data_IF_066926868821
#
_entry.id   IF_066926868821
#
_cell.length_a   1.000
_cell.length_b   1.000
_cell.length_c   1.000
_cell.angle_alpha   90.00
_cell.angle_beta   90.00
_cell.angle_gamma   90.00
#
_symmetry.space_group_name_H-M   'P 1'
#
loop_
_entity.id
_entity.type
_entity.pdbx_description
1 polymer ?
#
# COMPACT_ATOMS: atom_id res chain seq x y z
N UNK A 1 -76.33 4.42 21.11
CA UNK A 1 -75.58 5.92 20.93
C UNK A 1 -74.15 5.21 20.53
N UNK A 2 -74.23 5.42 19.48
CA UNK A 2 -72.71 5.36 18.44
C UNK A 2 -71.94 7.10 18.73
N UNK A 3 -70.44 6.61 19.18
CA UNK A 3 -69.64 7.50 19.15
C UNK A 3 -68.75 7.71 18.22
N UNK A 4 -68.56 8.55 16.63
CA UNK A 4 -67.94 8.43 15.78
C UNK A 4 -66.42 9.54 16.48
N UNK A 5 -65.39 9.11 16.43
CA UNK A 5 -64.32 9.73 17.02
C UNK A 5 -63.17 9.60 15.58
N UNK A 6 -63.44 11.47 14.68
CA UNK A 6 -62.86 10.90 13.82
C UNK A 6 -60.98 11.98 14.65
N UNK A 7 -60.23 10.84 13.92
CA UNK A 7 -58.84 10.90 14.64
C UNK A 7 -58.12 11.68 13.34
N UNK A 8 -57.83 13.02 13.79
CA UNK A 8 -56.83 14.03 12.30
C UNK A 8 -55.55 13.22 12.94
N UNK A 9 -55.03 13.03 11.56
CA UNK A 9 -53.96 12.54 12.04
C UNK A 9 -52.64 13.61 11.86
N UNK A 10 -51.41 14.40 12.67
CA UNK A 10 -51.14 15.43 12.05
C UNK A 10 -49.96 15.32 10.93
N UNK A 11 -50.15 15.90 10.04
CA UNK A 11 -49.45 16.06 9.11
C UNK A 11 -48.03 16.72 9.06
N UNK A 12 -47.05 15.42 9.41
CA UNK A 12 -45.61 15.82 9.00
C UNK A 12 -45.19 16.55 8.36
N UNK A 13 -45.05 18.25 7.77
CA UNK A 13 -44.80 18.89 6.85
C UNK A 13 -43.83 18.72 6.64
N UNK A 14 -42.95 18.35 5.99
CA UNK A 14 -41.78 18.13 5.25
C UNK A 14 -40.64 19.33 5.87
N UNK A 15 -40.13 19.57 7.19
CA UNK A 15 -39.07 20.36 7.64
C UNK A 15 -38.16 21.00 6.33
N UNK A 16 -38.37 21.95 5.70
CA UNK A 16 -37.78 22.76 4.37
C UNK A 16 -36.23 23.32 5.65
N UNK A 17 -35.73 22.19 5.56
CA UNK A 17 -33.81 22.58 6.45
C UNK A 17 -33.45 22.63 5.25
N UNK A 18 -33.38 24.10 4.16
CA UNK A 18 -32.47 25.33 3.21
C UNK A 18 -31.27 24.56 3.70
N UNK A 19 -30.86 23.69 2.93
CA UNK A 19 -29.55 22.72 2.72
C UNK A 19 -29.22 24.26 1.83
N UNK A 20 -28.06 24.79 1.96
CA UNK A 20 -27.45 25.94 0.90
C UNK A 20 -27.02 24.87 0.33
N UNK A 21 -27.30 25.37 -1.52
CA UNK A 21 -26.63 24.41 -2.17
C UNK A 21 -25.22 25.02 -1.87
N UNK A 22 -24.35 24.24 -1.30
CA UNK A 22 -22.79 24.77 -1.49
C UNK A 22 -22.47 24.13 -2.32
N UNK A 23 -21.12 24.08 -2.83
CA UNK A 23 -20.23 23.55 -3.99
C UNK A 23 -20.21 22.02 -3.65
N UNK A 24 -19.88 21.82 -2.85
CA UNK A 24 -19.57 20.25 -2.02
C UNK A 24 -21.05 19.13 -2.02
N UNK A 25 -22.32 20.24 -1.58
CA UNK A 25 -23.46 19.30 -1.82
C UNK A 25 -23.58 18.98 -3.27
N UNK A 26 -23.67 19.55 -3.86
CA UNK A 26 -23.48 19.60 -5.35
C UNK A 26 -22.53 18.34 -6.18
N UNK A 27 -21.24 18.24 -5.94
CA UNK A 27 -20.31 17.65 -6.27
C UNK A 27 -20.33 16.05 -5.40
N UNK A 28 -20.67 15.89 -4.24
CA UNK A 28 -20.05 15.19 -3.56
C UNK A 28 -21.57 14.01 -3.09
N UNK A 29 -23.03 15.36 -3.12
CA UNK A 29 -24.13 14.77 -3.07
C UNK A 29 -24.30 14.24 -1.39
N UNK A 30 -23.38 14.92 -0.36
CA UNK A 30 -23.53 14.78 0.67
C UNK A 30 -24.52 14.26 1.66
N UNK A 31 -25.86 15.04 1.26
CA UNK A 31 -27.05 14.58 1.95
C UNK A 31 -27.39 13.45 1.54
N UNK A 32 -27.56 12.86 0.19
CA UNK A 32 -27.98 11.25 -0.14
C UNK A 32 -27.00 10.19 0.27
N UNK A 33 -25.77 10.71 1.07
CA UNK A 33 -25.23 9.63 1.75
C UNK A 33 -24.95 9.96 3.16
N UNK A 34 -26.09 10.79 3.49
CA UNK A 34 -26.37 10.75 5.01
C UNK A 34 -24.97 11.33 6.07
N UNK A 35 -24.31 11.80 5.26
CA UNK A 35 -22.55 12.58 5.57
C UNK A 35 -22.94 14.38 5.98
N UNK A 36 -21.98 14.59 6.83
CA UNK A 36 -21.91 16.78 6.17
C UNK A 36 -20.84 17.10 6.08
N UNK A 37 -19.95 18.13 5.24
CA UNK A 37 -18.64 18.64 5.56
C UNK A 37 -17.95 18.42 6.47
N UNK A 38 -18.58 18.63 7.92
CA UNK A 38 -17.63 18.36 9.21
C UNK A 38 -17.03 17.10 9.43
N UNK A 39 -18.19 16.04 9.01
CA UNK A 39 -18.19 14.33 9.08
C UNK A 39 -16.82 14.23 8.58
N UNK A 40 -17.34 14.94 6.92
CA UNK A 40 -16.31 14.17 5.93
C UNK A 40 -14.55 14.65 6.17
N UNK A 41 -14.66 16.01 6.92
CA UNK A 41 -13.38 16.57 7.01
C UNK A 41 -13.01 15.87 8.09
N UNK A 42 -13.33 15.54 9.31
CA UNK A 42 -13.14 14.48 10.42
C UNK A 42 -12.00 13.45 10.17
N UNK A 43 -13.10 12.84 9.27
CA UNK A 43 -12.97 11.38 8.55
C UNK A 43 -11.59 11.43 7.85
N UNK A 44 -11.70 12.12 6.89
CA UNK A 44 -10.45 12.99 6.35
C UNK A 44 -9.20 12.88 7.11
N UNK A 45 -9.14 13.98 7.80
CA UNK A 45 -8.31 13.84 9.24
C UNK A 45 -7.68 12.41 9.62
N UNK A 46 -8.70 11.76 10.25
CA UNK A 46 -8.55 9.84 10.75
C UNK A 46 -7.96 9.40 9.83
N UNK A 47 -8.32 9.44 8.29
CA UNK A 47 -7.99 8.64 7.37
C UNK A 47 -6.14 8.92 7.35
N UNK A 48 -5.91 10.38 6.81
CA UNK A 48 -4.56 11.09 6.90
C UNK A 48 -3.62 10.25 7.93
N UNK A 49 -4.24 10.87 9.42
CA UNK A 49 -3.50 10.02 10.55
C UNK A 49 -2.94 8.46 10.68
N UNK A 50 -3.78 7.52 9.98
CA UNK A 50 -3.50 6.29 9.95
C UNK A 50 -2.19 5.78 8.52
N UNK A 51 -2.40 6.37 7.66
CA UNK A 51 -1.54 6.36 6.63
C UNK A 51 -0.40 7.95 6.60
N UNK A 52 -0.17 8.32 7.02
CA UNK A 52 0.80 9.31 7.21
C UNK A 52 2.02 8.74 7.28
N UNK A 53 2.57 7.63 7.89
CA UNK A 53 3.69 7.12 8.04
C UNK A 53 4.13 6.79 6.79
N UNK A 54 3.59 6.82 5.41
CA UNK A 54 4.16 6.09 4.08
C UNK A 54 5.19 7.97 3.83
N UNK A 55 4.32 8.81 4.48
CA UNK A 55 5.85 10.44 4.19
C UNK A 55 6.71 10.18 4.52
N UNK A 56 7.21 9.06 5.72
CA UNK A 56 8.88 8.74 6.34
C UNK A 56 8.75 7.40 5.28
N UNK A 57 8.32 6.40 4.98
CA UNK A 57 8.68 5.50 5.05
C UNK A 57 8.92 5.24 3.21
N UNK A 58 8.11 5.89 2.48
CA UNK A 58 8.62 5.95 0.99
C UNK A 58 9.88 6.64 0.90
N UNK A 59 9.98 7.32 1.31
CA UNK A 59 11.71 8.31 1.06
C UNK A 59 12.54 7.45 1.10
N UNK A 60 12.56 7.19 2.19
CA UNK A 60 13.60 5.88 2.58
C UNK A 60 13.94 4.99 2.18
N UNK A 61 12.48 4.50 2.12
CA UNK A 61 13.18 3.12 0.79
C UNK A 61 13.38 3.02 -0.42
N UNK A 62 12.92 4.33 -1.02
CA UNK A 62 13.31 4.73 -2.44
C UNK A 62 14.79 5.35 -2.27
N UNK A 63 14.80 5.66 -1.22
CA UNK A 63 16.27 6.43 -1.17
C UNK A 63 17.50 5.30 -0.85
N UNK A 64 17.26 4.00 -0.62
CA UNK A 64 18.02 2.78 -0.37
C UNK A 64 17.79 2.20 -2.02
N UNK A 65 17.14 2.23 -3.03
CA UNK A 65 17.52 2.07 -3.88
C UNK A 65 18.04 3.40 -4.52
N UNK A 66 18.71 4.36 -4.50
CA UNK A 66 19.85 5.39 -4.70
C UNK A 66 19.10 6.63 -5.47
N UNK A 67 17.84 6.70 -4.69
CA UNK A 67 17.03 8.19 -5.31
C UNK A 67 16.82 9.05 -4.45
N UNK A 68 16.73 10.25 -4.55
CA UNK A 68 16.93 11.11 -3.81
C UNK A 68 15.69 11.61 -2.95
N UNK A 69 16.02 11.34 -1.74
CA UNK A 69 14.87 11.31 -0.68
C UNK A 69 14.29 12.60 -0.27
N UNK A 70 14.28 13.96 -0.49
CA UNK A 70 13.78 15.21 -0.71
C UNK A 70 12.45 14.96 -1.97
N UNK A 71 13.04 14.29 -3.34
CA UNK A 71 12.47 14.72 -4.56
C UNK A 71 11.13 13.29 -4.57
N UNK A 72 11.76 12.20 -3.91
CA UNK A 72 10.90 11.09 -3.69
C UNK A 72 9.78 11.67 -2.64
N UNK A 73 9.96 12.27 -1.58
CA UNK A 73 8.82 12.69 -0.70
C UNK A 73 8.20 14.03 -1.05
N UNK A 74 8.09 14.59 -2.17
CA UNK A 74 7.41 15.56 -3.17
C UNK A 74 6.84 14.81 -4.46
N UNK A 75 7.12 13.84 -4.82
CA UNK A 75 6.77 12.46 -5.69
C UNK A 75 6.01 11.70 -4.55
N UNK A 76 6.13 11.38 -3.69
CA UNK A 76 4.94 10.89 -2.89
C UNK A 76 3.86 11.94 -2.24
N UNK A 77 4.03 13.16 -1.72
CA UNK A 77 2.96 13.66 -1.74
C UNK A 77 1.94 14.25 -2.58
N UNK A 78 2.71 14.55 -3.60
CA UNK A 78 1.79 14.78 -5.14
C UNK A 78 1.20 13.75 -5.82
N UNK A 79 1.97 12.35 -5.49
CA UNK A 79 0.92 11.53 -6.07
C UNK A 79 -0.33 11.11 -5.45
N UNK A 80 0.04 10.65 -4.15
CA UNK A 80 -1.07 10.64 -3.40
C UNK A 80 -2.26 11.66 -3.58
N UNK A 81 -1.66 12.96 -3.80
CA UNK A 81 -2.64 13.89 -3.28
C UNK A 81 -3.69 13.71 -4.84
N UNK A 82 -2.91 13.73 -6.09
CA UNK A 82 -3.33 13.72 -7.43
C UNK A 82 -4.55 12.07 -7.51
N UNK A 83 -3.64 10.94 -7.25
CA UNK A 83 -4.48 9.81 -7.11
C UNK A 83 -5.73 10.00 -6.46
N UNK A 84 -5.35 10.64 -5.08
CA UNK A 84 -6.70 10.45 -4.13
C UNK A 84 -8.02 11.48 -4.54
N UNK A 85 -7.44 12.50 -5.32
CA UNK A 85 -8.60 13.78 -5.69
C UNK A 85 -9.15 12.64 -7.18
N UNK A 86 -8.56 12.07 -7.76
CA UNK A 86 -8.79 11.42 -9.05
C UNK A 86 -9.99 10.33 -8.68
N UNK A 87 -9.88 9.45 -7.41
CA UNK A 87 -10.61 8.58 -7.15
C UNK A 87 -11.63 9.24 -6.17
N UNK A 88 -11.49 10.56 -5.83
CA UNK A 88 -12.53 11.51 -4.98
C UNK A 88 -14.02 11.71 -6.34
N UNK A 89 -13.00 12.56 -7.49
CA UNK A 89 -14.06 13.26 -8.15
C UNK A 89 -14.63 12.34 -9.26
N UNK A 90 -14.09 10.98 -9.27
CA UNK A 90 -14.68 10.48 -10.66
C UNK A 90 -15.65 9.24 -9.73
N UNK A 91 -15.17 8.52 -8.44
CA UNK A 91 -15.65 7.59 -7.84
C UNK A 91 -16.45 7.83 -7.27
N UNK A 92 -16.36 9.07 -6.03
CA UNK A 92 -17.10 9.98 -5.23
C UNK A 92 -17.02 8.97 -3.77
N UNK A 93 -15.32 8.01 -3.46
CA UNK A 93 -15.49 7.17 -2.62
C UNK A 93 -14.09 7.78 -1.29
N UNK A 94 -14.82 7.63 -0.25
CA UNK A 94 -14.01 7.96 1.05
C UNK A 94 -12.41 6.71 1.01
N UNK A 95 -12.14 7.00 -0.40
CA UNK A 95 -11.06 5.67 -0.36
C UNK A 95 -9.87 6.99 -0.72
N UNK A 96 -8.89 6.84 0.11
CA UNK A 96 -7.19 6.86 -0.13
C UNK A 96 -6.60 6.53 -1.18
N UNK A 97 -5.58 6.99 -1.92
CA UNK A 97 -4.59 6.21 -2.32
C UNK A 97 -3.68 6.65 -2.62
N UNK A 98 -2.11 5.76 -2.55
CA UNK A 98 -1.05 6.53 -2.15
C UNK A 98 -0.13 5.31 -2.16
N UNK A 99 1.29 5.55 -2.66
CA UNK A 99 2.65 4.56 -2.56
C UNK A 99 2.58 3.55 -1.90
N UNK A 100 2.13 2.36 -2.61
CA UNK A 100 1.97 1.09 -2.02
C UNK A 100 2.95 -0.16 -1.25
N UNK A 101 3.00 -0.13 0.24
CA UNK A 101 3.64 -0.28 0.74
C UNK A 101 4.83 -1.53 0.21
N UNK A 102 4.01 -2.63 0.08
CA UNK A 102 4.21 -3.97 -1.47
C UNK A 102 5.25 -3.96 -2.18
N UNK A 103 5.00 -3.36 -2.92
CA UNK A 103 5.06 -2.70 -4.21
C UNK A 103 6.26 -1.49 -4.09
N UNK A 104 6.83 -1.00 -3.19
CA UNK A 104 8.06 -0.19 -2.86
C UNK A 104 9.06 -1.02 -2.43
N UNK A 105 8.82 -2.09 -1.66
CA UNK A 105 9.90 -2.85 -1.61
C UNK A 105 10.14 -3.75 -2.82
N UNK A 106 9.51 -4.24 -3.03
CA UNK A 106 9.40 -4.90 -4.57
C UNK A 106 10.59 -4.33 -5.61
N UNK A 107 9.97 -2.63 -6.29
CA UNK A 107 10.84 -1.90 -6.60
C UNK A 107 12.12 -1.78 -6.45
N UNK A 108 12.38 -1.51 -4.77
CA UNK A 108 13.92 -0.92 -4.35
C UNK A 108 14.66 -2.16 -3.99
N UNK A 109 14.00 -3.29 -3.30
CA UNK A 109 15.17 -4.29 -2.83
C UNK A 109 15.00 -5.45 -4.17
N UNK A 110 13.61 -5.76 -4.93
CA UNK A 110 14.22 -7.56 -5.86
C UNK A 110 14.66 -6.31 -6.87
N UNK A 111 13.93 -5.65 -7.21
CA UNK A 111 14.02 -4.64 -8.54
C UNK A 111 15.91 -4.03 -9.09
N UNK A 112 15.72 -2.92 -7.92
CA UNK A 112 16.73 -2.28 -8.37
C UNK A 112 17.81 -2.87 -7.34
N UNK A 113 18.30 -3.07 -6.36
CA UNK A 113 18.89 -3.65 -5.59
C UNK A 113 19.16 -5.25 -5.86
N UNK A 114 18.45 -6.20 -5.49
CA UNK A 114 18.82 -7.81 -6.17
C UNK A 114 18.79 -7.75 -7.61
N UNK A 115 18.30 -7.56 -8.35
CA UNK A 115 18.17 -7.40 -9.77
C UNK A 115 19.71 -6.90 -10.59
N UNK A 116 19.75 -5.53 -9.49
CA UNK A 116 20.96 -4.28 -10.49
C UNK A 116 19.90 -4.01 -11.43
N UNK A 117 18.95 -3.63 -11.35
CA UNK A 117 18.13 -3.10 -12.71
C UNK A 117 18.63 -1.27 -12.09
N UNK A 118 19.05 -0.52 -12.65
CA UNK A 118 18.85 1.18 -12.93
C UNK A 118 17.05 1.67 -12.43
N UNK A 119 17.28 2.45 -11.37
CA UNK A 119 15.98 2.63 -10.61
C UNK A 119 14.86 3.82 -11.52
N UNK A 120 15.58 3.93 -12.26
CA UNK A 120 15.03 4.99 -14.39
C UNK A 120 14.22 3.89 -14.49
N UNK A 121 14.68 2.63 -15.32
CA UNK A 121 14.25 1.54 -15.54
C UNK A 121 12.93 0.93 -15.50
N UNK A 122 13.13 0.72 -13.36
CA UNK A 122 11.99 0.48 -12.96
C UNK A 122 11.09 1.57 -12.80
N UNK A 123 10.97 2.47 -12.93
CA UNK A 123 10.32 3.87 -12.99
C UNK A 123 9.68 3.37 -14.48
N UNK A 124 10.55 3.02 -15.33
CA UNK A 124 9.61 2.77 -16.75
C UNK A 124 8.59 1.51 -16.37
N UNK A 125 9.15 0.47 -15.59
CA UNK A 125 8.68 -0.90 -15.61
C UNK A 125 7.03 -0.42 -15.03
N UNK A 126 6.78 0.45 -14.20
CA UNK A 126 6.04 0.82 -13.11
C UNK A 126 5.15 1.80 -14.20
N UNK A 127 5.26 2.60 -14.79
CA UNK A 127 4.81 3.20 -15.77
C UNK A 127 3.73 2.20 -16.87
N UNK A 128 4.46 1.23 -17.27
CA UNK A 128 4.66 0.53 -18.75
C UNK A 128 2.84 -0.66 -17.77
N UNK A 129 3.70 -0.97 -16.35
CA UNK A 129 2.28 -1.54 -15.77
C UNK A 129 1.29 -1.17 -15.20
N UNK A 130 1.49 0.16 -14.90
CA UNK A 130 0.07 1.03 -14.30
C UNK A 130 -0.57 1.79 -16.32
N UNK A 131 -0.38 1.50 -17.50
CA UNK A 131 -1.01 1.75 -18.77
C UNK A 131 -1.67 0.16 -19.08
N UNK A 132 -0.73 -0.80 -18.80
CA UNK A 132 -1.71 -2.34 -18.77
C UNK A 132 -2.63 -2.40 -17.70
N UNK A 133 -2.08 -1.75 -16.78
CA UNK A 133 -3.65 -1.52 -15.69
C UNK A 133 -4.72 -0.35 -16.22
N UNK A 134 -4.56 0.46 -16.60
CA UNK A 134 -5.51 1.38 -17.45
C UNK A 134 -6.43 0.62 -18.37
N UNK A 135 -5.67 0.01 -19.56
CA UNK A 135 -5.84 -0.67 -20.74
C UNK A 135 -6.80 -1.75 -20.20
N UNK A 136 -6.15 -2.79 -19.47
CA UNK A 136 -7.54 -3.91 -18.40
C UNK A 136 -8.64 -3.55 -18.18
N UNK A 137 -8.44 -1.92 -17.23
CA UNK A 137 -9.37 -1.66 -16.11
C UNK A 137 -10.54 -1.03 -17.11
N UNK A 138 -10.43 -0.33 -17.89
CA UNK A 138 -10.76 0.13 -19.59
C UNK A 138 -11.94 -0.93 -20.06
N UNK A 139 -11.37 -2.26 -20.31
CA UNK A 139 -11.98 -3.05 -21.41
C UNK A 139 -12.71 -4.64 -20.23
N UNK A 140 -12.57 -4.32 -18.93
CA UNK A 140 -13.24 -4.85 -18.07
C UNK A 140 -12.58 -6.35 -17.79
N UNK A 141 -11.63 -6.29 -18.33
CA UNK A 141 -11.16 -7.63 -18.35
C UNK A 141 -10.16 -8.30 -16.67
N UNK A 142 -10.75 -7.43 -16.06
CA UNK A 142 -10.05 -7.66 -14.30
C UNK A 142 -10.76 -9.22 -13.89
N UNK A 143 -12.22 -9.24 -14.35
CA UNK A 143 -12.87 -10.12 -13.96
C UNK A 143 -12.20 -11.53 -13.94
N UNK A 144 -11.42 -12.11 -15.03
CA UNK A 144 -11.05 -13.04 -15.42
C UNK A 144 -9.44 -12.75 -15.26
N UNK A 145 -8.74 -12.33 -14.56
CA UNK A 145 -7.47 -12.06 -14.43
C UNK A 145 -7.76 -12.57 -13.09
N UNK A 146 -8.47 -11.38 -12.02
CA UNK A 146 -8.63 -12.01 -10.71
C UNK A 146 -9.44 -13.81 -10.36
N UNK A 147 -10.01 -13.78 -11.39
CA UNK A 147 -10.30 -15.77 -11.40
C UNK A 147 -9.81 -16.52 -11.52
N UNK A 148 -8.19 -15.88 -12.22
CA UNK A 148 -7.28 -16.80 -12.93
C UNK A 148 -6.38 -17.54 -11.44
N UNK A 149 -6.12 -16.77 -10.38
CA UNK A 149 -5.15 -17.50 -9.21
C UNK A 149 -6.02 -17.67 -8.40
N UNK A 150 -5.51 -18.65 -8.05
CA UNK A 150 -6.10 -19.93 -6.64
C UNK A 150 -6.38 -18.55 -5.75
N UNK A 151 -7.19 -18.55 -4.30
CA UNK A 151 -7.22 -17.93 -3.94
C UNK A 151 -5.81 -18.09 -2.56
N UNK A 152 -6.15 -19.03 -2.25
CA UNK A 152 -4.34 -19.92 -1.17
C UNK A 152 -3.29 -18.76 -1.90
N UNK A 153 -3.04 -18.77 -3.29
CA UNK A 153 -1.97 -17.68 -3.31
C UNK A 153 -1.86 -16.46 -3.37
N UNK A 154 -3.07 -16.12 -3.80
CA UNK A 154 -3.22 -14.72 -3.83
C UNK A 154 -2.94 -14.20 -1.79
N UNK A 155 -3.73 -15.29 -1.01
CA UNK A 155 -3.15 -15.14 0.49
C UNK A 155 -1.92 -15.19 0.64
N UNK A 156 -1.30 -15.90 0.41
CA UNK A 156 0.12 -16.10 0.53
C UNK A 156 1.12 -14.91 -0.36
N UNK A 157 0.49 -14.63 -1.37
CA UNK A 157 1.38 -13.24 -2.05
C UNK A 157 1.63 -12.15 -1.01
N UNK A 158 0.37 -12.12 -0.41
CA UNK A 158 -0.03 -10.83 0.63
C UNK A 158 0.59 -11.10 2.14
N UNK A 159 0.70 -12.65 2.44
CA UNK A 159 1.39 -12.60 3.50
C UNK A 159 2.91 -12.83 3.31
N UNK A 160 3.48 -12.97 2.61
CA UNK A 160 4.92 -13.23 2.00
C UNK A 160 5.76 -11.90 2.15
N UNK A 161 4.99 -11.01 0.83
CA UNK A 161 5.36 -9.33 1.04
C UNK A 161 5.14 -9.04 2.47
N UNK A 162 4.36 -9.47 3.47
CA UNK A 162 4.27 -8.56 4.88
C UNK A 162 5.17 -9.27 5.85
N UNK A 163 5.82 -10.95 5.34
CA UNK A 163 6.95 -10.95 5.98
C UNK A 163 8.21 -10.53 5.55
N UNK A 164 8.81 -10.50 4.04
CA UNK A 164 9.33 -9.43 3.60
C UNK A 164 9.36 -8.28 4.18
N UNK A 165 8.29 -7.45 4.01
CA UNK A 165 8.49 -6.08 5.13
C UNK A 165 9.03 -6.15 6.53
N UNK A 166 8.24 -7.21 7.50
CA UNK A 166 8.78 -6.54 9.01
C UNK A 166 10.17 -7.68 8.87
N UNK A 167 10.88 -8.48 8.10
CA UNK A 167 12.23 -8.28 8.08
C UNK A 167 13.06 -7.83 7.58
N UNK A 168 12.85 -6.64 6.59
CA UNK A 168 13.62 -5.60 6.36
C UNK A 168 13.79 -4.24 7.64
N UNK A 169 12.15 -4.10 8.03
CA UNK A 169 12.22 -3.45 9.47
C UNK A 169 12.80 -4.40 10.55
N UNK A 170 12.87 -5.17 10.95
CA UNK A 170 13.78 -5.71 11.52
C UNK A 170 14.90 -5.86 11.29
N UNK A 171 15.54 -5.67 9.84
CA UNK A 171 16.83 -5.14 9.93
C UNK A 171 17.14 -3.69 9.83
N UNK A 172 16.46 -2.93 8.98
CA UNK A 172 16.45 -1.30 9.74
C UNK A 172 16.53 -0.82 11.32
N UNK A 173 15.96 -1.95 12.28
CA UNK A 173 16.04 -1.28 13.53
C UNK A 173 17.03 -2.18 13.91
N UNK A 174 17.97 -2.83 13.31
CA UNK A 174 19.21 -3.27 14.16
C UNK A 174 18.65 -4.64 15.22
N UNK A 175 17.48 -5.10 15.14
CA UNK A 175 16.94 -5.93 15.75
C UNK A 175 17.45 -7.35 14.76
N UNK A 176 17.84 -7.67 13.47
CA UNK A 176 18.23 -8.61 12.76
C UNK A 176 19.69 -8.12 12.37
N UNK A 177 20.57 -8.45 12.43
CA UNK A 177 22.00 -8.51 11.46
C UNK A 177 22.06 -9.96 10.29
N UNK A 178 23.69 -9.44 9.67
CA UNK A 178 24.00 -10.77 8.71
C UNK A 178 24.39 -11.01 9.52
N UNK A 179 24.59 -13.10 9.62
CA UNK A 179 25.59 -14.06 9.71
C UNK A 179 26.00 -14.90 8.65
N UNK A 180 27.44 -15.52 8.93
CA UNK A 180 27.95 -16.09 7.62
C UNK A 180 27.33 -17.84 7.81
N UNK A 181 26.88 -17.91 9.49
CA UNK A 181 26.08 -19.30 9.23
C UNK A 181 24.97 -20.09 9.45
N UNK A 182 24.26 -18.78 9.44
CA UNK A 182 22.80 -19.04 9.39
C UNK A 182 22.52 -17.63 8.99
N UNK A 183 22.61 -16.60 7.78
CA UNK A 183 22.48 -15.66 6.97
C UNK A 183 21.96 -14.56 8.06
N UNK A 184 20.71 -14.58 8.94
CA UNK A 184 20.47 -13.52 10.05
C UNK A 184 20.45 -14.19 10.79
N UNK A 185 21.25 -13.06 12.44
CA UNK A 185 20.95 -13.54 13.81
C UNK A 185 20.79 -12.37 14.28
N UNK A 186 20.36 -12.13 16.03
CA UNK A 186 19.81 -10.98 16.17
C UNK A 186 20.99 -10.23 16.98
N UNK A 187 20.54 -9.11 16.63
CA UNK A 187 22.12 -8.10 16.41
C UNK A 187 21.88 -7.46 18.20
N UNK A 188 22.89 -6.56 18.47
CA UNK A 188 23.46 -6.10 19.71
C UNK A 188 21.65 -4.83 19.81
N UNK A 189 20.70 -5.79 21.45
CA UNK A 189 19.94 -5.22 21.62
C UNK A 189 20.17 -3.62 22.51
N UNK A 190 21.39 -3.17 22.78
CA UNK A 190 21.54 -2.47 23.70
C UNK A 190 22.30 -0.89 22.72
N UNK A 191 22.40 -0.94 21.42
CA UNK A 191 22.69 0.11 20.90
C UNK A 191 21.12 1.04 20.60
N UNK A 192 21.52 2.16 20.47
CA UNK A 192 20.86 3.60 20.95
C UNK A 192 19.57 3.52 19.82
N UNK A 193 19.82 3.05 18.36
CA UNK A 193 18.96 2.53 17.19
C UNK A 193 18.08 1.68 17.71
N UNK A 194 18.35 0.08 17.76
CA UNK A 194 17.99 -0.64 18.14
C UNK A 194 17.18 -0.82 19.63
N UNK A 195 17.08 0.07 20.94
CA UNK A 195 16.30 0.40 21.48
C UNK A 195 15.41 1.66 21.20
N UNK A 196 15.80 2.32 20.58
CA UNK A 196 14.70 3.56 20.25
C UNK A 196 13.58 2.73 19.00
N UNK A 197 14.04 1.75 18.33
CA UNK A 197 13.35 0.76 17.38
C UNK A 197 12.09 -0.13 18.04
N UNK A 198 12.75 -0.66 19.27
CA UNK A 198 12.36 -1.29 20.41
C UNK A 198 11.08 -0.48 20.97
N UNK A 199 11.43 0.39 21.54
CA UNK A 199 10.73 1.49 22.08
C UNK A 199 9.59 2.24 21.47
N UNK A 200 9.44 2.29 19.60
CA UNK A 200 8.81 3.23 18.63
C UNK A 200 7.72 1.99 18.79
N UNK A 201 8.48 0.56 18.52
CA UNK A 201 7.45 -0.63 18.22
C UNK A 201 6.22 -0.51 19.16
N UNK A 202 6.52 -0.92 20.52
CA UNK A 202 6.02 -1.42 21.78
C UNK A 202 4.62 -0.20 21.75
N UNK A 203 5.32 1.15 21.93
CA UNK A 203 3.86 2.14 21.72
C UNK A 203 3.06 2.21 20.71
N UNK A 204 3.85 2.56 19.46
CA UNK A 204 2.76 1.92 17.83
C UNK A 204 1.87 0.26 18.52
N UNK A 205 2.84 -0.78 19.06
CA UNK A 205 1.73 -2.02 19.16
C UNK A 205 0.89 -1.24 20.37
N UNK A 206 1.11 -1.10 21.51
CA UNK A 206 0.19 -0.64 22.54
C UNK A 206 -0.85 0.37 21.96
N UNK A 207 -0.62 1.31 21.32
CA UNK A 207 -1.87 2.05 20.75
C UNK A 207 -2.55 1.88 19.04
N UNK A 208 -2.01 0.56 18.78
CA UNK A 208 -3.24 -0.38 17.95
C UNK A 208 -3.89 -0.90 18.79
N UNK A 209 -3.30 -1.65 19.63
CA UNK A 209 -4.23 -2.53 20.77
C UNK A 209 -5.23 -1.66 21.42
N UNK A 210 -5.21 -0.51 21.33
CA UNK A 210 -6.06 0.30 21.80
C UNK A 210 -6.73 0.93 20.99
N UNK A 211 -6.68 0.61 19.65
CA UNK A 211 -7.59 1.08 18.38
C UNK A 211 -7.49 2.42 18.24
N UNK A 212 -6.40 3.06 19.16
CA UNK A 212 -5.84 4.56 18.45
C UNK A 212 -5.62 5.15 17.05
N UNK A 213 -6.45 5.98 16.40
CA UNK A 213 -6.43 6.13 15.43
C UNK A 213 -5.09 7.43 15.35
N UNK A 214 -4.14 6.90 14.24
CA UNK A 214 -3.13 7.47 13.93
C UNK A 214 -1.89 6.67 14.70
N UNK A 215 -2.23 5.51 15.07
CA UNK A 215 -1.04 4.71 16.02
C UNK A 215 0.35 5.05 15.23
N UNK A 216 0.34 4.66 13.92
CA UNK A 216 1.96 4.64 13.67
C UNK A 216 2.47 6.53 13.62
N UNK A 217 1.30 7.52 12.86
CA UNK A 217 2.50 8.04 13.27
C UNK A 217 2.29 8.88 14.84
N UNK A 218 2.02 8.49 15.83
CA UNK A 218 1.90 8.56 17.22
C UNK A 218 3.22 8.14 17.65
N UNK A 219 3.31 6.81 16.81
CA UNK A 219 4.20 5.73 17.51
C UNK A 219 5.85 6.32 16.98
N UNK A 220 5.75 6.45 15.76
CA UNK A 220 6.81 7.57 15.37
C UNK A 220 7.20 8.91 16.11
N UNK A 221 6.14 9.72 16.41
CA UNK A 221 6.39 10.95 16.87
C UNK A 221 6.87 10.52 18.14
N UNK A 222 6.61 9.70 19.18
CA UNK A 222 6.65 9.64 20.50
C UNK A 222 7.92 8.89 20.24
N UNK A 223 8.79 8.02 19.40
CA UNK A 223 10.05 7.32 18.98
C UNK A 223 10.75 8.84 18.65
N UNK A 224 10.65 9.82 17.82
CA UNK A 224 11.37 11.07 17.70
C UNK A 224 11.69 12.07 19.19
N UNK A 225 10.89 11.76 19.84
CA UNK A 225 11.41 12.89 21.04
C UNK A 225 11.99 12.08 22.01
N UNK A 226 11.93 10.84 22.26
CA UNK A 226 13.17 10.34 22.80
C UNK A 226 14.49 10.12 21.77
N UNK A 227 14.22 10.10 20.49
CA UNK A 227 15.51 9.75 19.29
C UNK A 227 16.42 11.06 19.67
N UNK A 228 15.59 12.50 19.94
CA UNK A 228 16.82 13.71 19.76
C UNK A 228 17.38 13.46 21.08
N UNK A 229 17.33 13.50 22.40
CA UNK A 229 18.27 13.44 23.27
C UNK A 229 19.28 12.50 23.04
N UNK A 230 18.80 10.99 23.04
CA UNK A 230 19.97 9.65 22.42
C UNK A 230 20.66 10.36 21.08
N UNK A 231 20.58 11.50 20.08
CA UNK A 231 21.86 11.62 19.39
C UNK A 231 21.48 10.42 18.10
N UNK A 232 20.25 10.30 17.99
CA UNK A 232 19.70 8.92 17.05
C UNK A 232 18.91 9.78 15.69
N UNK A 233 18.48 10.83 16.54
CA UNK A 233 17.75 11.67 15.62
C UNK A 233 17.89 13.46 15.23
N UNK A 234 18.45 13.24 14.60
CA UNK A 234 19.09 15.01 14.25
C UNK A 234 18.65 15.71 13.61
N UNK A 235 17.33 16.79 14.75
CA UNK A 235 16.61 17.67 14.61
C UNK A 235 17.60 18.83 13.26
N UNK A 236 16.40 18.60 11.99
CA UNK A 236 16.71 20.59 11.20
C UNK A 236 16.07 21.17 11.49
N UNK A 237 15.43 21.38 11.94
CA UNK A 237 14.06 22.67 11.99
C UNK A 237 12.48 21.38 11.90
N UNK A 238 11.77 22.44 11.88
CA UNK A 238 10.17 22.22 11.46
C UNK A 238 9.75 22.45 10.50
N UNK A 239 9.68 23.09 9.33
CA UNK A 239 9.17 23.96 8.37
C UNK A 239 10.03 24.42 7.36
N UNK A 240 10.13 24.11 6.39
CA UNK A 240 10.76 24.87 4.88
C UNK A 240 10.38 24.72 3.69
N UNK A 241 10.87 24.85 2.49
CA UNK A 241 9.84 25.04 1.40
C UNK A 241 9.89 23.88 0.64
N UNK A 242 8.78 23.18 0.01
CA UNK A 242 9.29 21.88 -0.31
C UNK A 242 10.25 21.35 -1.64
N UNK A 243 10.91 20.77 -1.31
CA UNK A 243 11.99 19.78 -1.68
C UNK A 243 12.09 19.80 -2.91
N UNK A 244 12.90 20.45 -4.44
CA UNK A 244 13.01 20.32 -5.39
C UNK A 244 12.73 18.84 -5.94
N UNK A 245 11.28 18.51 -6.92
CA UNK A 245 11.24 17.22 -7.63
C UNK A 245 12.27 16.98 -8.65
N UNK A 246 12.71 18.17 -9.02
CA UNK A 246 14.13 17.88 -10.33
C UNK A 246 14.13 16.70 -10.65
N UNK A 247 15.27 15.51 -9.68
CA UNK A 247 15.97 14.73 -9.63
C UNK A 247 15.21 13.37 -10.10
N UNK A 248 14.15 13.26 -10.09
CA UNK A 248 13.21 12.83 -10.49
C UNK A 248 12.00 12.10 -11.07
N UNK A 249 11.28 13.79 -11.39
CA UNK A 249 10.66 14.09 -12.33
C UNK A 249 10.78 13.68 -13.92
N UNK A 250 10.06 12.89 -14.71
CA UNK A 250 9.96 12.29 -15.60
C UNK A 250 11.45 11.41 -16.17
N UNK A 251 12.16 11.08 -14.81
CA UNK A 251 13.17 10.01 -15.10
C UNK A 251 13.13 8.52 -15.72
N UNK A 252 11.89 8.40 -15.62
CA UNK A 252 10.92 7.09 -16.57
C UNK A 252 12.26 6.34 -17.76
N UNK A 253 12.74 5.33 -17.46
CA UNK A 253 13.28 4.70 -18.95
C UNK A 253 12.27 3.63 -19.50
N UNK A 254 11.55 4.39 -20.26
CA UNK A 254 10.76 3.10 -21.04
C UNK A 254 11.22 2.24 -21.66
N UNK A 255 12.37 2.62 -22.45
CA UNK A 255 12.92 1.77 -23.39
C UNK A 255 13.51 0.61 -23.11
N UNK A 256 13.97 1.19 -21.27
CA UNK A 256 14.88 -0.25 -20.73
C UNK A 256 13.86 -0.96 -20.46
N UNK A 257 12.66 -0.40 -19.56
CA UNK A 257 11.70 -1.29 -19.15
C UNK A 257 11.14 -2.53 -20.01
N UNK A 258 11.07 -1.94 -21.69
CA UNK A 258 10.47 -3.16 -22.46
C UNK A 258 11.24 -4.15 -23.23
N UNK A 259 12.53 -4.04 -22.20
CA UNK A 259 13.54 -5.19 -22.45
C UNK A 259 12.78 -6.18 -21.98
N UNK A 260 13.26 -7.64 -22.85
CA UNK A 260 12.44 -8.82 -22.67
C UNK A 260 12.98 -9.34 -21.28
N UNK A 261 14.64 -8.72 -20.70
CA UNK A 261 14.35 -9.42 -19.40
C UNK A 261 13.77 -8.66 -18.03
N UNK A 262 12.95 -7.42 -18.73
CA UNK A 262 11.74 -6.62 -17.64
C UNK A 262 10.54 -7.41 -17.81
N UNK A 263 10.57 -7.89 -18.55
CA UNK A 263 8.80 -8.20 -18.85
C UNK A 263 8.34 -8.90 -17.51
N UNK A 264 9.29 -9.81 -17.08
CA UNK A 264 8.45 -10.39 -15.49
C UNK A 264 8.42 -9.69 -14.63
N UNK A 265 9.37 -8.47 -14.61
CA UNK A 265 8.99 -7.56 -13.62
C UNK A 265 7.76 -6.33 -13.89
N UNK A 266 7.35 -5.98 -15.06
CA UNK A 266 6.05 -5.34 -15.26
C UNK A 266 5.10 -6.14 -15.28
N UNK A 267 4.97 -7.64 -15.43
CA UNK A 267 3.67 -8.41 -15.17
C UNK A 267 4.03 -8.47 -13.77
N UNK A 268 4.66 -8.07 -12.51
CA UNK A 268 4.76 -8.42 -11.40
C UNK A 268 3.87 -7.04 -10.89
N UNK A 269 4.33 -5.95 -11.02
CA UNK A 269 3.95 -4.65 -10.62
C UNK A 269 2.62 -5.02 -11.46
N UNK A 270 2.06 -5.40 -12.84
CA UNK A 270 0.86 -5.02 -12.93
C UNK A 270 -0.21 -5.70 -12.04
N UNK A 271 0.58 -7.25 -11.69
CA UNK A 271 -0.41 -8.16 -11.11
C UNK A 271 -0.64 -7.86 -9.90
N UNK A 272 0.68 -7.39 -8.66
CA UNK A 272 0.32 -6.65 -7.42
C UNK A 272 -0.51 -5.38 -7.24
N UNK A 273 -0.35 -4.75 -8.33
CA UNK A 273 -1.32 -3.60 -8.31
C UNK A 273 -2.93 -3.95 -8.33
N UNK A 274 -3.31 -4.93 -9.55
CA UNK A 274 -4.58 -5.44 -9.76
C UNK A 274 -5.23 -5.95 -8.75
N UNK A 275 -4.34 -7.02 -7.83
CA UNK A 275 -4.73 -7.70 -6.72
C UNK A 275 -4.73 -6.68 -5.66
N UNK A 276 -3.95 -5.87 -5.12
CA UNK A 276 -4.05 -4.86 -4.00
C UNK A 276 -5.28 -4.11 -4.57
N UNK A 277 -5.36 -3.35 -5.41
CA UNK A 277 -6.76 -2.46 -5.66
C UNK A 277 -7.75 -3.14 -5.90
N UNK A 278 -8.18 -4.09 -6.26
CA UNK A 278 -9.07 -4.99 -5.91
C UNK A 278 -9.66 -5.26 -4.57
N UNK A 279 -8.58 -5.95 -4.00
CA UNK A 279 -8.78 -6.72 -2.97
C UNK A 279 -9.42 -5.41 -1.95
N UNK A 280 -8.66 -4.22 -2.08
CA UNK A 280 -8.34 -3.11 -1.24
C UNK A 280 -10.16 -2.40 -1.39
N UNK A 281 -10.40 -2.24 -2.31
CA UNK A 281 -11.78 -1.24 -3.20
C UNK A 281 -12.91 -2.33 -2.47
N UNK A 282 -13.13 -4.11 -2.90
CA UNK A 282 -13.69 -4.54 -2.46
C UNK A 282 -14.06 -4.19 -0.49
N UNK A 283 -12.58 -4.63 0.26
CA UNK A 283 -12.97 -4.38 1.63
C UNK A 283 -13.01 -3.32 2.32
N UNK A 284 -12.81 -2.30 1.72
CA UNK A 284 -12.97 -0.89 1.98
C UNK A 284 -14.56 -0.28 1.75
N UNK A 285 -14.79 -1.14 0.64
CA UNK A 285 -16.13 -0.36 -0.11
C UNK A 285 -17.17 -1.20 0.55
N UNK A 286 -17.05 -2.45 1.51
CA UNK A 286 -17.95 -3.55 2.13
C UNK A 286 -18.16 -2.75 3.20
N UNK A 287 -16.96 -2.39 3.89
CA UNK A 287 -16.80 -1.18 5.05
C UNK A 287 -17.45 -0.04 5.17
N UNK A 288 -17.32 0.52 4.15
CA UNK A 288 -18.17 1.54 3.72
C UNK A 288 -19.18 1.40 3.62
N UNK A 289 -20.41 0.39 3.40
CA UNK A 289 -21.60 0.12 2.92
C UNK A 289 -21.60 0.84 1.56
N UNK A 290 -20.62 0.94 0.96
CA UNK A 290 -20.97 0.98 -1.11
C UNK A 290 -21.63 0.07 -1.89
N UNK A 291 -21.32 -1.65 -1.28
CA UNK A 291 -21.61 -2.60 -1.98
C UNK A 291 -23.16 -2.27 -2.25
N UNK A 292 -23.51 -2.83 -3.90
CA UNK A 292 -24.97 -2.99 -4.11
C UNK A 292 -24.73 -4.26 -5.00
N UNK A 293 -25.69 -5.37 -4.61
CA UNK A 293 -25.96 -6.50 -5.31
C UNK A 293 -24.66 -7.46 -5.34
N UNK A 294 -24.01 -7.00 -4.50
CA UNK A 294 -22.26 -7.97 -4.16
C UNK A 294 -21.43 -7.39 -5.70
N UNK A 295 -21.62 -6.22 -5.99
CA UNK A 295 -20.94 -5.74 -6.61
C UNK A 295 -20.17 -3.83 -6.62
N UNK A 296 -19.45 -3.56 -6.78
CA UNK A 296 -19.01 -2.06 -6.38
C UNK A 296 -19.39 -1.22 -7.32
N UNK A 297 -20.35 -0.40 -7.08
CA UNK A 297 -20.49 0.58 -8.16
C UNK A 297 -19.24 1.53 -8.38
N UNK A 298 -19.15 2.51 -9.67
CA UNK A 298 -18.12 2.79 -9.91
C UNK A 298 -17.24 2.36 -9.93
N UNK A 299 -16.36 0.78 -10.00
CA UNK A 299 -15.21 0.45 -9.96
C UNK A 299 -14.86 0.42 -10.91
N UNK A 300 -14.92 0.40 -11.89
CA UNK A 300 -14.39 1.03 -13.30
C UNK A 300 -13.87 2.50 -13.07
N UNK A 301 -14.48 3.35 -12.15
CA UNK A 301 -13.92 4.61 -12.13
C UNK A 301 -12.71 4.84 -11.50
N UNK A 302 -12.60 4.21 -10.34
CA UNK A 302 -12.25 3.74 -8.97
C UNK A 302 -10.31 3.18 -9.67
N UNK A 303 -10.70 1.88 -10.06
CA UNK A 303 -9.63 1.21 -10.64
C UNK A 303 -8.94 2.20 -11.88
N UNK A 304 -9.68 3.43 -12.80
CA UNK A 304 -9.12 3.71 -13.32
C UNK A 304 -7.98 5.26 -12.42
N UNK A 305 -8.80 5.77 -11.51
CA UNK A 305 -8.36 6.53 -10.45
C UNK A 305 -7.01 6.28 -10.34
N UNK A 306 -7.26 4.85 -9.76
CA UNK A 306 -5.98 3.84 -9.08
C UNK A 306 -4.31 3.82 -10.05
N UNK A 307 -4.86 3.35 -11.60
CA UNK A 307 -4.23 3.09 -12.59
C UNK A 307 -3.27 4.23 -13.08
N UNK A 308 -4.26 5.29 -12.82
CA UNK A 308 -3.80 6.88 -13.40
C UNK A 308 -2.73 7.23 -12.26
N UNK A 309 -2.97 6.89 -11.14
CA UNK A 309 -2.30 7.88 -9.88
C UNK A 309 -1.13 6.80 -10.00
N UNK A 310 -1.26 5.51 -10.49
CA UNK A 310 0.24 4.61 -10.66
C UNK A 310 1.24 5.12 -11.79
N UNK A 311 0.55 5.63 -12.62
CA UNK A 311 1.16 5.95 -14.34
C UNK A 311 2.31 7.69 -14.17
N UNK A 312 1.21 8.37 -13.15
CA UNK A 312 1.50 9.68 -12.66
C UNK A 312 2.36 9.87 -11.72
N UNK A 313 2.19 8.48 -10.86
CA UNK A 313 3.68 8.20 -9.52
C UNK A 313 5.00 8.33 -10.02
N UNK A 314 4.83 6.84 -11.32
CA UNK A 314 6.30 6.74 -12.04
C UNK A 314 7.08 8.06 -12.37
N UNK A 315 6.20 8.78 -13.16
CA UNK A 315 6.58 10.34 -13.61
C UNK A 315 6.98 11.12 -12.95
N UNK A 316 6.33 11.29 -11.96
CA UNK A 316 6.71 12.17 -10.24
C UNK A 316 7.92 11.71 -9.70
N UNK A 317 8.21 9.91 -10.22
CA UNK A 317 9.49 9.72 -9.17
C UNK A 317 8.92 8.78 -8.19
N UNK A 318 7.56 8.15 -7.95
CA UNK A 318 7.55 7.02 -6.59
C UNK A 318 7.30 6.03 -7.48
N UNK A 319 7.27 4.92 -6.62
CA UNK A 319 6.50 3.69 -7.25
C UNK A 319 5.04 3.51 -7.21
N UNK A 320 4.73 2.48 -7.54
CA UNK A 320 3.36 1.74 -7.70
C UNK A 320 2.27 2.85 -6.60
N UNK A 321 1.44 3.38 -7.27
CA UNK A 321 0.01 3.78 -6.62
C UNK A 321 -1.20 3.16 -6.15
N UNK A 322 -1.55 2.79 -5.43
CA UNK A 322 -2.72 2.11 -5.14
C UNK A 322 -3.86 2.45 -3.63
N UNK A 323 -4.82 1.90 -3.86
CA UNK A 323 -6.27 2.35 -2.80
C UNK A 323 -5.27 1.80 -1.48
N UNK A 324 -5.75 2.78 -0.39
CA UNK A 324 -5.54 2.14 1.14
C UNK A 324 -6.14 1.90 2.02
N UNK A 325 -6.20 0.56 2.36
CA UNK A 325 -6.85 -0.12 3.66
C UNK A 325 -7.65 0.39 4.79
N UNK A 326 -5.87 1.61 5.23
CA UNK A 326 -6.07 2.75 6.18
C UNK A 326 -7.49 3.34 6.30
N UNK A 327 -7.90 3.49 4.95
CA UNK A 327 -9.34 4.39 4.17
C UNK A 327 -10.34 3.71 5.46
N UNK A 328 -10.37 2.87 5.71
CA UNK A 328 -11.24 2.13 6.95
C UNK A 328 -11.12 3.03 8.06
N UNK A 329 -9.91 3.35 8.63
CA UNK A 329 -10.39 4.37 9.48
C UNK A 329 -11.19 5.84 9.72
N UNK A 330 -11.10 5.72 8.47
CA UNK A 330 -11.93 7.52 7.88
C UNK A 330 -13.18 7.07 7.68
N UNK A 331 -13.79 6.10 7.54
CA UNK A 331 -14.78 5.27 7.27
C UNK A 331 -15.65 4.87 8.36
N UNK A 332 -14.97 4.33 9.23
CA UNK A 332 -15.13 4.66 10.61
C UNK A 332 -15.75 5.63 11.33
N UNK A 333 -14.96 6.67 10.75
CA UNK A 333 -15.19 7.66 11.35
C UNK A 333 -15.97 8.82 10.69
N UNK A 334 -16.82 8.05 9.99
CA UNK A 334 -17.98 8.69 8.99
C UNK A 334 -18.12 8.96 7.75
N UNK A 335 -16.59 8.74 7.55
CA UNK A 335 -16.51 9.57 5.64
C UNK A 335 -17.51 8.03 4.81
N UNK A 336 -18.13 8.88 3.55
CA UNK A 336 -19.26 8.34 2.93
C UNK A 336 -18.78 8.50 1.40
N UNK A 337 -18.41 10.08 1.62
CA UNK A 337 -18.14 10.46 0.17
C UNK A 337 -16.46 10.87 -0.56
N UNK A 338 -16.45 11.41 -1.89
CA UNK A 338 -14.96 11.80 -2.33
C UNK A 338 -14.20 12.64 -1.83
N UNK A 339 -15.36 13.40 -0.74
CA UNK A 339 -14.84 15.07 0.22
C UNK A 339 -13.80 14.32 1.32
N UNK A 340 -14.37 13.52 1.77
CA UNK A 340 -12.73 13.12 2.69
C UNK A 340 -11.67 12.54 1.94
N UNK A 341 -11.43 12.10 0.68
CA UNK A 341 -10.17 12.24 -0.12
C UNK A 341 -9.54 13.22 -0.48
N UNK A 342 -10.53 14.22 -0.35
CA UNK A 342 -10.09 16.39 -0.90
C UNK A 342 -9.67 15.69 0.20
N UNK A 343 -9.52 15.93 1.40
CA UNK A 343 -8.78 16.37 2.78
C UNK A 343 -7.57 15.81 3.17
N UNK A 344 -7.72 14.81 2.64
CA UNK A 344 -6.25 13.45 2.59
C UNK A 344 -5.63 14.37 1.85
N UNK A 345 -6.32 14.56 0.59
CA UNK A 345 -4.92 15.28 -0.59
C UNK A 345 -4.87 16.44 -0.09
N UNK A 346 -5.49 17.50 0.63
CA UNK A 346 -5.00 18.29 0.73
C UNK A 346 -3.79 18.41 2.13
N UNK A 347 -3.90 17.34 3.23
CA UNK A 347 -3.30 17.77 4.60
C UNK A 347 -1.70 16.66 3.34
N UNK A 348 -1.81 15.99 2.20
CA UNK A 348 -0.52 15.11 2.05
C UNK A 348 -0.02 16.19 1.21
N UNK A 349 -0.65 17.43 0.59
CA UNK A 349 0.30 18.59 -0.09
C UNK A 349 0.47 19.67 0.90
N UNK A 350 0.40 19.50 2.52
CA UNK A 350 0.53 20.15 3.67
C UNK A 350 1.47 20.14 3.99
N UNK A 351 1.48 18.47 4.17
CA UNK A 351 3.04 17.60 4.34
C UNK A 351 4.29 17.99 3.74
N UNK A 352 4.45 18.53 2.46
CA UNK A 352 5.12 18.99 2.18
C UNK A 352 6.13 20.04 2.74
N UNK A 353 5.66 20.61 3.61
CA UNK A 353 6.63 22.47 4.02
C UNK A 353 6.99 21.50 5.60
N UNK A 354 6.92 20.26 5.81
CA UNK A 354 7.45 19.98 6.77
C UNK A 354 9.01 19.28 6.36
N UNK A 355 9.11 19.07 5.58
CA UNK A 355 10.57 18.37 5.17
C UNK A 355 11.63 18.20 6.04
N UNK A 356 11.92 18.74 6.53
CA UNK A 356 13.08 19.22 7.76
C UNK A 356 12.84 18.03 9.09
N UNK A 357 11.99 17.69 9.25
CA UNK A 357 11.17 17.19 10.39
C UNK A 357 11.11 15.35 9.90
N UNK A 358 10.34 15.27 8.60
CA UNK A 358 10.68 14.56 7.55
C UNK A 358 11.58 13.67 7.24
N UNK A 359 12.75 14.47 7.44
CA UNK A 359 14.40 14.11 6.81
C UNK A 359 15.17 13.65 8.17
N UNK A 360 14.46 14.20 9.23
CA UNK A 360 14.73 14.32 10.91
C UNK A 360 15.07 12.13 11.28
N UNK A 361 13.59 12.39 11.12
CA UNK A 361 12.38 10.66 11.39
C UNK A 361 13.19 9.69 10.32
N UNK A 362 12.96 9.82 8.69
CA UNK A 362 13.27 9.40 7.69
C UNK A 362 14.34 8.99 7.28
N UNK A 363 15.20 10.07 7.38
CA UNK A 363 16.62 10.32 6.94
C UNK A 363 17.95 9.23 7.15
N UNK A 364 17.40 7.75 8.04
CA UNK A 364 18.51 7.14 8.35
C UNK A 364 19.66 7.58 9.31
N UNK A 365 19.83 6.75 10.24
CA UNK A 365 21.20 6.71 11.46
C UNK A 365 22.27 5.83 11.27
N UNK A 366 23.87 6.16 10.36
CA UNK A 366 24.72 5.78 10.30
C UNK A 366 25.51 4.87 11.27
N UNK A 367 24.81 3.79 11.67
CA UNK A 367 26.13 3.18 12.44
C UNK A 367 27.05 1.88 11.65
N UNK A 368 27.96 1.83 12.30
CA UNK A 368 29.34 0.98 11.35
C UNK A 368 29.50 1.12 10.04
N UNK A 369 29.10 1.95 9.12
CA UNK A 369 28.77 1.95 7.77
C UNK A 369 27.37 1.60 7.67
N UNK A 370 26.56 0.94 8.55
CA UNK A 370 24.95 0.57 7.63
C UNK A 370 24.00 1.88 8.60
N UNK A 371 23.30 1.69 7.20
CA UNK A 371 22.43 2.65 7.73
C UNK A 371 21.00 2.46 8.43
N UNK A 372 20.95 2.69 9.52
CA UNK A 372 19.52 2.17 10.30
C UNK A 372 18.52 3.28 10.21
N UNK A 373 17.09 2.97 10.11
CA UNK A 373 16.01 3.66 10.10
C UNK A 373 14.93 3.15 11.29
N UNK A 374 15.33 3.18 12.49
CA UNK A 374 14.70 3.46 13.52
C UNK A 374 13.87 3.35 13.75
N UNK A 375 12.90 4.61 13.87
CA UNK A 375 11.62 5.13 13.85
C UNK A 375 10.72 4.49 12.53
N UNK A 376 11.13 4.23 11.41
CA UNK A 376 10.55 3.69 10.02
C UNK A 376 10.42 2.19 10.23
N UNK A 377 11.05 1.28 11.28
CA UNK A 377 11.29 -0.15 11.73
C UNK A 377 9.96 -0.56 12.04
N UNK A 378 9.36 0.07 13.17
CA UNK A 378 8.35 -0.03 13.62
C UNK A 378 7.13 -0.44 12.76
N UNK A 379 6.77 0.99 12.43
CA UNK A 379 5.28 0.39 11.37
C UNK A 379 5.50 -0.38 10.11
N UNK A 380 7.23 -1.08 9.99
CA UNK A 380 7.37 -1.98 8.85
C UNK A 380 7.10 -3.20 9.17
N UNK A 381 7.69 -3.37 10.48
CA UNK A 381 6.98 -4.83 11.37
C UNK A 381 5.39 -5.08 11.86
N UNK A 382 5.18 -3.85 12.03
CA UNK A 382 3.52 -3.90 12.35
C UNK A 382 2.39 -4.14 11.40
N UNK A 383 3.26 -3.33 10.21
CA UNK A 383 1.84 -3.77 8.74
C UNK A 383 2.37 -5.06 8.31
N UNK A 384 3.44 -5.75 8.55
CA UNK A 384 3.42 -7.20 8.26
C UNK A 384 2.77 -7.88 9.06
N UNK A 385 2.17 -7.44 10.25
CA UNK A 385 1.58 -8.49 10.95
C UNK A 385 -0.31 -8.22 10.20
N UNK A 386 -0.18 -7.23 9.87
CA UNK A 386 -1.82 -7.06 9.10
C UNK A 386 -1.84 -7.85 7.95
N UNK A 387 -0.94 -8.04 7.13
CA UNK A 387 -0.54 -8.80 5.87
C UNK A 387 -0.74 -10.04 6.14
N UNK A 388 -0.39 -10.72 7.53
CA UNK A 388 -0.13 -12.47 7.87
C UNK A 388 -1.80 -12.65 7.73
N UNK A 389 -2.62 -11.67 8.44
CA UNK A 389 -3.93 -12.38 8.86
C UNK A 389 -4.65 -13.22 7.35
N UNK A 390 -4.11 -12.84 6.38
CA UNK A 390 -4.72 -13.45 4.87
C UNK A 390 -4.38 -14.80 5.23
N UNK A 391 -3.57 -16.03 5.31
CA UNK A 391 -2.88 -17.03 5.50
C UNK A 391 -4.18 -17.78 6.52
N UNK A 392 -5.06 -17.48 7.22
CA UNK A 392 -6.08 -17.87 7.84
C UNK A 392 -7.23 -18.70 6.36
N UNK A 393 -7.05 -17.78 5.54
CA UNK A 393 -7.91 -18.54 4.53
C UNK A 393 -7.36 -19.31 3.47
N UNK A 394 -5.93 -20.04 3.36
CA UNK A 394 -5.20 -20.66 3.03
C UNK A 394 -5.72 -22.23 3.09
N UNK A 395 -6.21 -23.13 2.31
CA UNK A 395 -6.67 -24.32 2.76
C UNK A 395 -5.33 -25.22 2.84
N UNK A 396 -4.93 -25.16 4.36
CA UNK A 396 -3.82 -25.91 4.93
C UNK A 396 -3.71 -27.34 4.74
N UNK A 397 -5.19 -27.94 5.04
CA UNK A 397 -4.98 -29.51 4.99
C UNK A 397 -5.56 -30.13 3.69
N UNK A 398 -5.26 -29.14 2.36
CA UNK A 398 -4.75 -29.65 1.51
C UNK A 398 -3.10 -29.67 1.08
N UNK A 399 -2.60 -30.14 0.28
CA UNK A 399 -1.12 -30.26 0.34
C UNK A 399 -0.80 -29.72 -1.30
N UNK A 400 -1.65 -29.57 -1.99
CA UNK A 400 -1.15 -29.19 -2.58
C UNK A 400 -2.15 -27.43 -3.11
N UNK A 401 -2.19 -26.86 -1.94
CA UNK A 401 -2.72 -25.85 -1.67
C UNK A 401 -1.46 -25.00 -1.18
N UNK A 402 -1.31 -25.80 0.58
CA UNK A 402 -0.89 -25.70 1.58
C UNK A 402 0.75 -25.67 1.04
N UNK A 403 1.44 -26.42 0.62
CA UNK A 403 2.81 -26.36 0.03
C UNK A 403 3.50 -25.29 -0.47
N UNK A 404 2.66 -25.09 -1.83
CA UNK A 404 2.47 -24.04 -2.68
C UNK A 404 2.63 -22.64 -2.19
N UNK A 405 1.75 -22.40 -1.22
CA UNK A 405 1.19 -21.18 -0.31
C UNK A 405 2.44 -20.87 0.39
N UNK A 406 2.91 -22.12 1.40
CA UNK A 406 3.92 -22.00 2.39
C UNK A 406 5.57 -21.56 1.58
N UNK A 407 5.55 -22.48 0.46
CA UNK A 407 6.78 -22.03 -0.38
C UNK A 407 7.16 -20.41 -0.78
N UNK A 408 5.23 -20.14 -1.01
CA UNK A 408 5.24 -18.53 -1.71
C UNK A 408 5.91 -17.64 -0.71
N UNK A 409 5.40 -17.84 0.89
CA UNK A 409 5.74 -17.05 2.06
C UNK A 409 6.92 -17.07 2.60
N UNK A 410 8.00 -18.26 2.19
CA UNK A 410 8.94 -18.23 3.28
C UNK A 410 10.38 -17.83 2.10
N UNK A 411 10.01 -17.73 0.46
CA UNK A 411 10.71 -17.77 -0.30
C UNK A 411 10.96 -16.04 -0.26
N UNK A 412 9.66 -15.48 -0.38
CA UNK A 412 10.21 -13.58 -0.35
C UNK A 412 10.99 -13.39 0.69
N UNK A 413 10.89 -13.20 2.03
CA UNK A 413 11.82 -12.96 2.86
C UNK A 413 13.23 -13.28 3.09
N UNK A 414 13.70 -15.21 2.22
CA UNK A 414 14.73 -14.86 2.16
C UNK A 414 15.46 -14.99 0.86
N UNK A 415 14.66 -14.99 -0.16
CA UNK A 415 15.54 -14.71 -1.23
C UNK A 415 15.40 -12.87 -1.69
N UNK A 416 15.05 -12.13 -0.68
CA UNK A 416 14.57 -10.90 -0.53
C UNK A 416 13.97 -10.37 -2.09
N UNK A 417 12.91 -11.20 -2.30
CA UNK A 417 12.41 -11.35 -4.01
C UNK A 417 11.10 -11.68 -3.59
N UNK A 418 9.98 -10.73 -4.09
CA UNK A 418 8.51 -11.41 -4.15
C UNK A 418 8.32 -11.97 -5.60
N UNK A 419 9.24 -11.82 -6.54
CA UNK A 419 9.24 -12.02 -7.89
C UNK A 419 9.47 -14.00 -7.79
N UNK A 420 10.83 -13.87 -6.61
CA UNK A 420 11.05 -15.59 -6.50
C UNK A 420 9.74 -16.14 -5.96
N UNK A 421 9.18 -15.40 -4.69
CA UNK A 421 8.46 -16.30 -4.19
C UNK A 421 6.65 -16.50 -4.97
N UNK A 422 6.57 -15.84 -5.51
CA UNK A 422 5.49 -16.02 -6.95
C UNK A 422 5.86 -16.91 -7.73
N UNK A 423 7.37 -16.85 -8.11
CA UNK A 423 7.59 -18.21 -9.02
C UNK A 423 7.02 -19.93 -7.99
N UNK A 424 7.98 -19.13 -7.42
CA UNK A 424 7.78 -20.95 -6.50
C UNK A 424 6.51 -21.37 -6.26
N UNK A 425 5.89 -20.50 -5.63
CA UNK A 425 4.18 -20.60 -5.94
C UNK A 425 3.22 -20.98 -6.56
N UNK A 426 3.25 -20.12 -7.60
CA UNK A 426 3.02 -20.83 -9.07
C UNK A 426 3.56 -22.09 -10.08
N UNK A 427 4.69 -21.90 -9.65
CA UNK A 427 5.17 -23.43 -10.53
C UNK A 427 5.43 -24.57 -9.64
N UNK A 428 5.45 -23.87 -8.26
CA UNK A 428 5.11 -25.44 -7.60
C UNK A 428 3.17 -26.12 -7.53
N UNK A 429 2.17 -24.92 -7.09
CA UNK A 429 1.35 -25.16 -7.49
C UNK A 429 0.70 -25.68 -8.94
N UNK A 430 1.23 -25.33 -9.98
CA UNK A 430 0.87 -25.96 -11.55
C UNK A 430 1.29 -26.93 -11.20
N UNK A 431 2.67 -27.74 -10.83
CA UNK A 431 2.96 -28.97 -10.99
C UNK A 431 2.11 -30.28 -9.37
N UNK A 432 2.01 -29.57 -8.61
CA UNK A 432 1.12 -30.51 -7.81
C UNK A 432 -0.11 -30.74 -8.51
N UNK A 433 -0.64 -30.02 -8.63
CA UNK A 433 -2.14 -30.00 -9.41
C UNK A 433 -2.09 -31.08 -10.62
N UNK A 434 -1.26 -30.81 -11.59
CA UNK A 434 -1.06 -31.52 -12.66
C UNK A 434 -0.22 -32.98 -11.94
N UNK A 435 0.33 -33.22 -11.04
CA UNK A 435 0.77 -34.60 -10.12
C UNK A 435 -0.55 -35.56 -9.59
N UNK A 436 -0.83 -34.79 -9.08
CA UNK A 436 -2.21 -34.96 -8.23
C UNK A 436 -3.64 -35.63 -9.22
N UNK A 437 -3.73 -35.22 -10.70
CA UNK A 437 -4.46 -35.49 -11.48
C UNK A 437 -5.48 -34.52 -11.37
N UNK A 438 -5.67 -33.52 -10.70
CA UNK A 438 -6.08 -31.93 -10.49
C UNK A 438 -5.99 -30.58 -11.64
N UNK A 439 -5.76 -31.34 -12.58
CA UNK A 439 -5.26 -30.35 -13.48
C UNK A 439 -6.01 -29.23 -13.60
N UNK A 440 -7.34 -30.12 -14.13
CA UNK A 440 -8.30 -28.99 -14.52
C UNK A 440 -9.07 -28.12 -13.51
N UNK A 441 -8.50 -27.65 -12.28
CA UNK A 441 -8.85 -26.75 -11.48
C UNK A 441 -7.96 -25.81 -11.57
N UNK A 442 -7.24 -25.79 -12.10
CA UNK A 442 -5.81 -24.88 -12.09
C UNK A 442 -6.54 -23.70 -13.81
N UNK A 443 -6.67 -22.49 -13.74
CA UNK A 443 -6.67 -21.88 -15.17
C UNK A 443 -5.84 -21.95 -15.70
N UNK A 444 -5.75 -21.93 -17.19
CA UNK A 444 -5.18 -22.04 -18.51
C UNK A 444 -3.51 -20.81 -18.02
N UNK A 445 -3.98 -19.47 -17.78
CA UNK A 445 -3.46 -18.62 -17.40
C UNK A 445 -2.06 -18.91 -16.61
N UNK A 446 -2.19 -19.89 -15.76
CA UNK A 446 -1.84 -19.86 -14.21
C UNK A 446 -0.65 -20.69 -14.77
N UNK A 447 -0.53 -21.90 -15.98
CA UNK A 447 0.54 -22.61 -16.42
C UNK A 447 1.08 -22.04 -17.43
N UNK A 448 0.35 -20.97 -17.84
CA UNK A 448 1.63 -20.02 -18.59
C UNK A 448 1.64 -19.39 -18.51
N UNK A 449 1.61 -18.93 -16.62
CA UNK A 449 3.05 -18.44 -15.68
C UNK A 449 3.79 -19.19 -15.30
N UNK A 450 3.29 -20.39 -14.73
CA UNK A 450 4.55 -21.15 -14.50
C UNK A 450 5.18 -21.88 -15.37
N UNK A 451 5.21 -21.89 -16.78
CA UNK A 451 6.08 -22.23 -18.02
C UNK A 451 7.06 -21.11 -18.06
N UNK A 452 6.40 -19.46 -17.96
CA UNK A 452 7.30 -18.68 -18.08
C UNK A 452 8.26 -18.43 -16.89
N UNK A 453 7.96 -18.51 -15.81
CA UNK A 453 8.80 -18.73 -14.51
C UNK A 453 9.90 -19.81 -14.69
N UNK A 454 8.97 -21.06 -14.98
CA UNK A 454 10.36 -22.26 -14.84
C UNK A 454 11.51 -21.72 -16.51
N UNK A 455 10.81 -21.45 -17.44
CA UNK A 455 11.45 -20.81 -18.52
C UNK A 455 12.79 -20.02 -17.85
N UNK A 456 12.25 -19.07 -17.53
CA UNK A 456 13.24 -18.11 -17.15
C UNK A 456 14.37 -18.74 -16.23
N UNK A 457 13.98 -19.64 -15.30
CA UNK A 457 15.18 -20.21 -14.48
C UNK A 457 16.14 -21.08 -15.77
N UNK A 458 15.85 -21.74 -16.35
CA UNK A 458 16.41 -22.42 -18.09
C UNK A 458 17.40 -21.85 -18.07
N UNK A 459 16.70 -20.78 -18.39
CA UNK A 459 17.24 -19.69 -19.96
C UNK A 459 17.97 -18.82 -19.71
N UNK A 460 17.56 -17.67 -18.37
CA UNK A 460 17.77 -16.45 -17.96
C UNK A 460 18.80 -16.41 -17.08
N UNK A 461 19.68 -17.19 -16.72
CA UNK A 461 20.80 -16.78 -15.84
C UNK A 461 21.07 -15.81 -15.53
#
# INVERSE_FOLDING_TARGET
LTFSATSRSPRCGPSRATTRDTFFERQFALAAHGTTVRTEIFAGLTTFLTMAYIIFVQPAVLSAAGMDFGAVLTATCLSTALATSLMAVLANYPIAVGPAMGHNFFFAYSVVIGMQVPWRAALGAVAVAGIIFIITAGFGLRERLITAIPASIKHAIAAGIGLLIATIGLQWAGLIVASPGTLVTLGSLHTPPAVLSLLALAVTAVLMARRVPGAFLLGILAGTVVGVPLGVVQYQGFASAPPSLTPTLMQLDIRGALSPSLAPVVFVFFFLALFDSVGTLVGVGQQAGLMRDGTLPRAREALLADAAGTVAGAALGTSTVTAYIESGAGIAAGGRTGLTGLVVATLFLLSLFFHPLVRAIGGGYVLNGTTLYPLVAAPLVLVGTMMIGGLRHVAWDDPTEAIPAFLTVIMMPLATSITEGVAFGVVSYAVLKIASGRSGEVHPLLYTFAALFFGRYIFLR
#
